data_IF_417024003068
#
_entry.id   IF_417024003068
#
_cell.length_a   1.000
_cell.length_b   1.000
_cell.length_c   1.000
_cell.angle_alpha   90.00
_cell.angle_beta   90.00
_cell.angle_gamma   90.00
#
_symmetry.space_group_name_H-M   'P 1'
#
loop_
_entity.id
_entity.type
_entity.pdbx_description
1 polymer ?
#
# COMPACT_ATOMS: atom_id res chain seq x y z
N UNK A 1 -57.77 10.04 -12.08
CA UNK A 1 -56.66 10.14 -12.51
C UNK A 1 -55.66 11.33 -13.39
N UNK A 2 -54.64 11.71 -12.76
CA UNK A 2 -54.11 12.62 -13.93
C UNK A 2 -54.53 14.12 -13.27
N UNK A 3 -54.51 14.47 -12.08
CA UNK A 3 -53.78 15.94 -11.69
C UNK A 3 -52.71 16.55 -10.71
N UNK A 4 -52.50 15.57 -9.86
CA UNK A 4 -51.28 15.22 -8.61
C UNK A 4 -50.35 14.97 -9.35
N UNK A 5 -50.20 13.73 -10.18
CA UNK A 5 -48.96 13.42 -10.79
C UNK A 5 -47.92 14.40 -11.66
N UNK A 6 -48.58 15.29 -12.15
CA UNK A 6 -48.11 16.46 -13.31
C UNK A 6 -47.52 17.69 -12.58
N UNK A 7 -47.94 17.77 -11.42
CA UNK A 7 -47.72 19.16 -10.39
C UNK A 7 -46.31 18.45 -9.43
N UNK A 8 -46.54 17.19 -8.96
CA UNK A 8 -45.30 16.72 -8.67
C UNK A 8 -43.68 16.40 -9.37
N UNK A 9 -44.36 16.63 -10.69
CA UNK A 9 -43.08 16.34 -11.58
C UNK A 9 -42.82 17.17 -12.39
N UNK A 10 -43.39 18.27 -12.33
CA UNK A 10 -43.26 19.93 -12.83
C UNK A 10 -42.40 20.54 -11.13
N UNK A 11 -42.54 20.03 -9.89
CA UNK A 11 -41.87 20.45 -9.02
C UNK A 11 -40.50 19.92 -9.16
N UNK A 12 -40.80 18.40 -9.23
CA UNK A 12 -39.26 17.63 -9.15
C UNK A 12 -38.27 18.14 -10.13
N UNK A 13 -38.67 18.38 -11.79
CA UNK A 13 -38.27 18.97 -12.39
C UNK A 13 -37.86 20.57 -12.55
N UNK A 14 -38.43 21.32 -12.25
CA UNK A 14 -38.36 22.82 -11.39
C UNK A 14 -37.21 22.81 -10.70
N UNK A 15 -37.00 22.01 -9.75
CA UNK A 15 -35.74 21.81 -9.06
C UNK A 15 -34.28 20.94 -9.76
N UNK A 16 -35.03 20.55 -10.19
CA UNK A 16 -33.76 19.40 -11.15
C UNK A 16 -33.10 20.45 -12.30
N UNK A 17 -33.74 21.36 -12.66
CA UNK A 17 -33.46 22.65 -13.62
C UNK A 17 -32.30 23.59 -12.84
N UNK A 18 -32.85 23.93 -11.20
CA UNK A 18 -32.42 24.80 -10.82
C UNK A 18 -31.31 24.20 -10.10
N UNK A 19 -31.17 22.93 -9.85
CA UNK A 19 -29.86 22.21 -9.54
C UNK A 19 -29.09 21.77 -10.56
N UNK A 20 -29.67 22.01 -11.74
CA UNK A 20 -28.59 21.44 -13.40
C UNK A 20 -28.04 23.06 -13.38
N UNK A 21 -28.61 23.68 -13.33
CA UNK A 21 -28.33 25.68 -13.36
C UNK A 21 -27.00 25.65 -12.71
N UNK A 22 -27.37 25.45 -11.00
CA UNK A 22 -26.52 25.75 -10.26
C UNK A 22 -25.29 25.26 -10.52
N UNK A 23 -24.74 23.47 -11.23
CA UNK A 23 -24.10 22.64 -11.07
C UNK A 23 -23.47 23.51 -12.30
N UNK A 24 -23.91 23.62 -12.95
CA UNK A 24 -23.51 24.05 -14.86
C UNK A 24 -22.58 25.68 -14.67
N UNK A 25 -23.08 26.01 -13.69
CA UNK A 25 -22.63 27.24 -13.17
C UNK A 25 -21.21 27.53 -12.32
N UNK A 26 -20.85 26.29 -11.66
CA UNK A 26 -19.97 25.95 -10.60
C UNK A 26 -19.71 24.69 -10.57
N UNK A 27 -19.20 24.12 -11.88
CA UNK A 27 -18.42 22.88 -12.05
C UNK A 27 -16.91 22.49 -11.40
N UNK A 28 -16.61 23.59 -10.71
CA UNK A 28 -15.49 23.02 -9.80
C UNK A 28 -16.13 22.94 -8.54
N UNK A 29 -17.13 23.00 -7.97
CA UNK A 29 -17.63 23.11 -7.01
C UNK A 29 -18.27 21.61 -6.53
N UNK A 30 -18.07 21.59 -4.94
CA UNK A 30 -18.42 19.92 -4.26
C UNK A 30 -19.54 20.26 -3.79
N UNK A 31 -20.54 19.64 -4.09
CA UNK A 31 -21.66 19.72 -2.87
C UNK A 31 -21.74 19.15 -1.16
N UNK A 32 -22.44 19.44 -0.49
CA UNK A 32 -23.11 18.73 0.95
C UNK A 32 -24.43 18.61 0.80
N UNK A 33 -25.45 18.75 0.06
CA UNK A 33 -26.35 19.41 0.33
C UNK A 33 -27.43 19.36 1.16
N UNK A 34 -27.25 18.20 1.92
CA UNK A 34 -27.98 17.59 2.85
C UNK A 34 -27.18 17.68 4.22
N UNK A 35 -26.07 18.18 4.14
CA UNK A 35 -25.40 18.34 5.30
C UNK A 35 -25.92 19.03 6.54
N UNK A 36 -26.18 18.94 7.65
CA UNK A 36 -27.21 20.01 8.51
C UNK A 36 -28.54 20.55 8.32
N UNK A 37 -29.43 21.11 9.16
CA UNK A 37 -30.32 21.80 8.67
C UNK A 37 -30.31 23.30 8.91
N UNK A 38 -29.04 23.83 8.63
CA UNK A 38 -28.93 25.68 8.07
C UNK A 38 -28.15 25.44 7.47
N UNK A 39 -27.92 26.55 6.23
CA UNK A 39 -26.84 27.00 5.51
C UNK A 39 -25.86 27.14 6.02
N UNK A 40 -24.63 26.13 5.27
CA UNK A 40 -23.21 25.91 5.97
C UNK A 40 -22.13 26.46 4.63
N UNK A 41 -20.99 25.77 4.57
CA UNK A 41 -19.95 25.81 3.67
C UNK A 41 -19.85 24.72 2.45
N UNK A 42 -20.77 23.99 3.14
CA UNK A 42 -20.91 22.42 2.27
C UNK A 42 -21.97 22.46 1.50
N UNK A 43 -22.95 23.00 2.11
CA UNK A 43 -24.06 22.98 1.19
C UNK A 43 -24.03 24.25 0.41
N UNK A 44 -23.20 25.30 0.59
CA UNK A 44 -22.68 26.49 -0.11
C UNK A 44 -21.73 25.98 -1.25
N UNK A 45 -21.35 24.98 -1.03
CA UNK A 45 -20.44 24.29 -2.09
C UNK A 45 -18.76 24.48 -1.96
N UNK A 46 -17.70 23.61 -1.90
CA UNK A 46 -16.25 23.64 -1.90
C UNK A 46 -15.84 24.29 -3.07
N UNK A 47 -15.14 24.90 -3.50
CA UNK A 47 -14.59 25.03 -4.79
C UNK A 47 -13.08 24.41 -4.90
N UNK A 48 -13.07 23.48 -6.15
CA UNK A 48 -11.95 22.48 -5.77
C UNK A 48 -11.36 22.53 -7.31
N UNK A 49 -10.19 22.14 -7.49
CA UNK A 49 -9.25 21.98 -8.55
C UNK A 49 -8.19 20.64 -8.79
N UNK A 50 -8.45 19.87 -9.92
CA UNK A 50 -7.61 18.90 -9.53
C UNK A 50 -6.52 18.95 -9.54
N UNK A 51 -5.77 20.02 -10.24
CA UNK A 51 -4.43 20.53 -10.24
C UNK A 51 -3.95 21.02 -8.83
N UNK A 52 -3.13 20.87 -8.49
CA UNK A 52 -2.24 21.13 -7.05
C UNK A 52 -1.78 22.51 -7.30
N UNK A 53 -0.62 22.71 -7.80
CA UNK A 53 0.05 23.83 -8.56
C UNK A 53 0.47 23.42 -10.19
N UNK A 54 1.36 24.17 -10.93
CA UNK A 54 1.77 24.64 -11.82
C UNK A 54 3.36 25.26 -12.16
N UNK A 55 4.41 23.99 -12.03
CA UNK A 55 5.93 24.93 -11.82
C UNK A 55 5.98 25.73 -13.11
N UNK A 56 6.09 27.44 -12.14
CA UNK A 56 6.67 28.44 -13.19
C UNK A 56 8.00 27.79 -14.25
N UNK A 57 7.81 28.25 -15.88
CA UNK A 57 8.95 27.75 -16.57
C UNK A 57 8.95 26.78 -16.99
N UNK A 58 8.32 25.93 -16.52
CA UNK A 58 8.43 24.13 -17.13
C UNK A 58 7.09 23.61 -17.59
N UNK A 59 5.92 24.40 -17.40
CA UNK A 59 4.67 24.18 -18.13
C UNK A 59 4.18 22.80 -17.53
N UNK A 60 4.89 22.53 -16.36
CA UNK A 60 4.37 21.14 -15.51
C UNK A 60 3.41 20.97 -14.31
N UNK A 61 2.51 20.73 -15.08
CA UNK A 61 0.78 20.70 -13.79
C UNK A 61 1.27 19.54 -12.97
N UNK A 62 1.09 19.80 -11.62
CA UNK A 62 1.09 18.84 -10.47
C UNK A 62 -0.61 18.67 -10.19
N UNK A 63 -0.74 17.31 -10.20
CA UNK A 63 -2.34 17.08 -9.97
C UNK A 63 -1.94 16.56 -8.15
N UNK A 64 -3.34 17.15 -7.84
CA UNK A 64 -3.69 16.84 -5.89
C UNK A 64 -3.48 14.99 -5.95
N UNK A 65 -3.85 14.06 -6.62
CA UNK A 65 -3.79 12.77 -7.36
C UNK A 65 -2.73 12.26 -6.78
N UNK A 66 -1.81 12.40 -7.44
CA UNK A 66 0.00 12.49 -7.78
C UNK A 66 0.42 12.90 -6.49
N UNK A 67 0.41 13.61 -6.02
CA UNK A 67 1.07 14.65 -4.77
C UNK A 67 0.94 13.96 -3.63
N UNK A 68 -1.27 13.58 -3.57
CA UNK A 68 -1.27 12.79 -1.85
C UNK A 68 -1.03 11.08 -2.09
N UNK A 69 -0.68 10.45 -3.22
CA UNK A 69 0.20 9.68 -3.39
C UNK A 69 1.31 9.18 -3.19
N UNK A 70 1.89 10.47 -3.35
CA UNK A 70 3.50 10.76 -2.74
C UNK A 70 3.73 10.80 -1.49
N UNK A 71 2.78 11.65 -0.61
CA UNK A 71 2.41 11.90 0.68
C UNK A 71 2.38 10.75 1.29
N UNK A 72 1.34 9.81 0.71
CA UNK A 72 1.00 8.45 1.55
C UNK A 72 2.29 7.62 1.01
N UNK A 73 2.79 7.41 0.01
CA UNK A 73 4.59 6.59 0.09
C UNK A 73 5.38 7.13 1.04
N UNK A 74 5.22 8.64 1.05
CA UNK A 74 6.27 8.84 2.19
C UNK A 74 6.16 8.58 3.64
N UNK A 75 4.68 8.74 4.41
CA UNK A 75 4.56 8.56 5.58
C UNK A 75 4.59 6.99 5.71
N UNK A 76 4.23 5.96 4.45
CA UNK A 76 4.08 4.84 4.78
C UNK A 76 5.35 4.48 5.03
N UNK A 77 6.43 4.51 4.09
CA UNK A 77 7.63 4.74 4.39
C UNK A 77 8.37 5.01 5.74
N UNK A 78 8.14 6.26 6.05
CA UNK A 78 8.72 6.52 7.78
C UNK A 78 7.75 5.36 8.40
N UNK A 79 6.56 5.43 8.80
CA UNK A 79 5.91 4.33 9.38
C UNK A 79 6.98 2.72 9.52
N UNK A 80 6.91 1.98 8.20
CA UNK A 80 7.50 0.90 7.91
C UNK A 80 9.12 1.09 8.56
N UNK A 81 9.92 1.75 8.12
CA UNK A 81 11.56 2.16 8.38
C UNK A 81 11.47 2.04 10.21
N UNK A 82 10.50 2.43 10.42
CA UNK A 82 10.25 2.78 11.97
C UNK A 82 9.92 1.04 13.02
N UNK A 83 9.13 0.46 12.28
CA UNK A 83 8.70 -0.58 12.31
C UNK A 83 10.07 -2.10 12.34
N UNK A 84 10.44 -2.03 11.21
CA UNK A 84 11.46 -2.93 10.58
C UNK A 84 12.37 -3.88 11.73
N UNK A 85 12.75 -2.54 12.57
CA UNK A 85 13.74 -3.03 14.09
C UNK A 85 13.38 -4.05 14.65
N UNK A 86 11.92 -3.67 15.55
CA UNK A 86 11.14 -4.82 16.43
C UNK A 86 10.37 -5.92 15.64
N UNK A 87 11.09 -5.91 14.44
CA UNK A 87 10.26 -6.98 13.60
C UNK A 87 11.52 -8.18 13.41
N UNK A 88 12.34 -7.79 13.86
CA UNK A 88 14.19 -8.35 13.59
C UNK A 88 14.55 -8.08 12.20
N UNK A 89 14.30 -7.40 11.40
CA UNK A 89 14.18 -6.83 10.03
C UNK A 89 15.68 -5.46 10.19
N UNK A 90 16.58 -5.58 9.14
CA UNK A 90 17.77 -4.55 9.34
C UNK A 90 16.72 -3.99 7.74
N UNK A 91 16.61 -2.68 8.15
CA UNK A 91 16.46 -1.89 7.28
C UNK A 91 17.05 -1.29 6.31
N UNK A 92 18.58 -1.23 5.92
CA UNK A 92 19.23 -1.05 4.98
C UNK A 92 19.22 -2.36 3.94
N UNK A 93 19.53 -3.24 4.88
CA UNK A 93 18.84 -4.73 4.17
C UNK A 93 17.63 -4.78 3.38
N UNK A 94 16.62 -4.38 3.84
CA UNK A 94 14.79 -4.62 3.35
C UNK A 94 14.81 -3.08 2.28
N UNK A 95 16.18 -1.92 2.68
CA UNK A 95 15.74 -0.73 0.83
C UNK A 95 15.78 -1.54 0.15
N UNK A 96 16.80 -2.41 -0.67
CA UNK A 96 16.91 -3.42 -1.70
C UNK A 96 15.99 -3.62 -2.02
N UNK A 97 14.72 -4.23 -1.32
CA UNK A 97 13.31 -4.95 -1.61
C UNK A 97 12.82 -4.13 -1.74
N UNK A 98 12.40 -2.64 -1.19
CA UNK A 98 11.56 -1.79 -1.06
C UNK A 98 11.62 -1.17 -2.10
N UNK A 99 12.54 -1.04 -2.95
CA UNK A 99 13.30 -0.21 -4.09
C UNK A 99 12.96 -1.12 -5.14
N UNK A 100 13.48 -2.58 -4.87
CA UNK A 100 12.64 -3.55 -5.95
C UNK A 100 11.35 -3.98 -6.19
N UNK A 101 10.78 -3.85 -5.74
CA UNK A 101 9.42 -3.79 -5.01
C UNK A 101 8.76 -2.47 -5.84
N UNK A 102 9.17 -1.50 -5.66
CA UNK A 102 8.42 0.13 -6.21
C UNK A 102 8.86 -0.04 -7.96
N UNK A 103 9.76 -0.78 -8.53
CA UNK A 103 10.14 -0.98 -9.65
C UNK A 103 9.56 -1.84 -10.15
N UNK A 104 9.39 -2.33 -9.22
CA UNK A 104 8.23 -4.49 -9.87
C UNK A 104 6.58 -3.85 -9.97
N UNK A 105 6.81 -2.89 -8.99
CA UNK A 105 5.18 -2.23 -9.38
C UNK A 105 4.57 -1.55 -10.37
N UNK A 106 6.06 -0.55 -10.79
CA UNK A 106 5.85 0.40 -11.41
C UNK A 106 4.97 -0.36 -13.24
N UNK A 107 6.38 -1.28 -12.80
CA UNK A 107 6.50 -2.33 -14.41
C UNK A 107 5.00 -2.92 -14.38
N UNK A 108 4.94 -3.62 -13.48
CA UNK A 108 3.59 -4.54 -13.29
C UNK A 108 2.32 -3.66 -13.50
N UNK A 109 2.29 -2.51 -12.79
CA UNK A 109 1.02 -1.32 -13.20
C UNK A 109 0.52 -1.56 -14.43
N UNK A 110 2.02 -1.32 -15.36
CA UNK A 110 1.77 -0.97 -16.79
C UNK A 110 1.43 -2.21 -17.54
N UNK A 111 2.17 -3.27 -17.33
CA UNK A 111 1.78 -4.15 -17.96
C UNK A 111 0.89 -4.95 -17.93
N UNK A 112 0.26 -5.12 -16.59
CA UNK A 112 -1.39 -5.49 -16.62
C UNK A 112 -2.08 -4.41 -16.79
N UNK A 113 -1.93 -2.97 -17.16
CA UNK A 113 -2.83 -2.42 -17.86
C UNK A 113 -3.04 -2.56 -19.17
N UNK A 114 -1.57 -3.29 -20.51
CA UNK A 114 -1.27 -3.15 -21.52
C UNK A 114 -2.28 -4.76 -21.99
N UNK A 115 -2.30 -5.64 -20.82
CA UNK A 115 -2.54 -6.93 -21.16
C UNK A 115 -3.77 -7.05 -21.20
N UNK A 116 -4.58 -6.48 -20.59
CA UNK A 116 -6.05 -6.17 -20.24
C UNK A 116 -7.03 -5.22 -21.00
N UNK A 117 -6.09 -4.02 -21.87
CA UNK A 117 -6.33 -3.15 -22.86
C UNK A 117 -5.96 -3.80 -24.19
N UNK A 118 -6.46 -4.61 -24.93
CA UNK A 118 -5.50 -4.87 -26.22
C UNK A 118 -5.94 -3.86 -27.59
N UNK A 119 -6.73 -3.24 -27.67
CA UNK A 119 -7.25 -2.64 -29.00
C UNK A 119 -6.54 -1.26 -28.68
N UNK A 120 -5.91 -1.03 -29.78
CA UNK A 120 -5.12 0.18 -30.54
C UNK A 120 -3.75 0.11 -29.39
N UNK A 121 -3.39 -0.60 -28.44
CA UNK A 121 -1.94 -0.18 -27.77
C UNK A 121 -0.78 -0.19 -28.73
N UNK A 122 -0.16 0.79 -28.55
CA UNK A 122 1.41 0.26 -29.47
C UNK A 122 2.74 0.23 -27.92
N UNK A 123 3.41 -0.79 -28.58
CA UNK A 123 4.83 -0.38 -27.51
C UNK A 123 4.94 0.80 -26.87
N UNK A 124 4.92 1.63 -27.64
CA UNK A 124 5.43 3.17 -27.05
C UNK A 124 4.20 3.80 -25.99
N UNK A 125 3.15 3.30 -25.99
CA UNK A 125 1.97 3.43 -24.97
C UNK A 125 2.84 2.67 -23.47
N UNK A 126 3.69 1.54 -23.89
CA UNK A 126 4.00 0.60 -22.56
C UNK A 126 5.10 1.79 -21.58
N UNK A 127 5.37 2.91 -22.37
CA UNK A 127 6.19 3.67 -21.37
C UNK A 127 5.52 4.92 -21.24
N UNK A 128 4.89 5.56 -21.57
CA UNK A 128 3.73 6.35 -21.26
C UNK A 128 3.31 6.36 -20.28
N UNK A 129 3.72 6.60 -18.41
CA UNK A 129 2.95 6.17 -17.80
C UNK A 129 2.29 7.36 -17.51
N UNK A 130 2.41 8.39 -18.03
CA UNK A 130 1.71 9.67 -17.78
C UNK A 130 0.57 10.43 -18.37
N UNK A 131 -0.59 9.58 -19.17
CA UNK A 131 -1.45 9.16 -19.94
C UNK A 131 -2.51 8.80 -19.24
N UNK A 132 -2.05 8.08 -18.04
CA UNK A 132 -2.95 7.04 -17.10
C UNK A 132 -2.78 5.36 -17.25
N UNK A 133 -3.85 4.85 -17.70
CA UNK A 133 -3.75 3.60 -17.91
C UNK A 133 -3.31 2.58 -16.74
N UNK A 134 -3.18 2.36 -15.45
CA UNK A 134 -2.40 1.69 -14.78
C UNK A 134 -3.06 0.46 -13.71
N UNK A 135 -2.94 -0.67 -13.92
CA UNK A 135 -3.78 -1.57 -13.64
C UNK A 135 -3.47 -1.46 -11.95
N UNK A 136 -4.09 -1.74 -11.09
CA UNK A 136 -3.22 -1.83 -9.61
C UNK A 136 -3.21 -3.09 -9.01
N UNK A 137 -3.64 -4.36 -9.48
CA UNK A 137 -3.33 -5.63 -9.69
C UNK A 137 -2.26 -5.48 -10.24
N UNK A 138 -1.66 -5.20 -11.34
CA UNK A 138 -0.20 -5.80 -11.64
C UNK A 138 0.62 -5.20 -10.60
N UNK A 139 0.33 -3.63 -10.23
CA UNK A 139 1.52 -3.05 -9.50
C UNK A 139 1.77 -4.04 -7.76
N UNK A 140 0.79 -4.77 -7.47
CA UNK A 140 0.87 -5.48 -6.28
C UNK A 140 1.61 -6.76 -6.72
N UNK A 141 1.14 -7.62 -7.89
CA UNK A 141 2.31 -8.47 -8.00
C UNK A 141 3.25 -8.33 -8.47
N UNK A 142 3.45 -7.56 -9.35
CA UNK A 142 4.92 -6.60 -9.88
C UNK A 142 5.88 -6.87 -8.04
N UNK A 143 4.80 -6.27 -7.35
CA UNK A 143 5.42 -5.69 -6.27
C UNK A 143 6.49 -6.74 -5.66
N UNK A 144 5.47 -7.92 -4.96
CA UNK A 144 5.39 -9.45 -4.68
C UNK A 144 6.50 -9.85 -5.40
N UNK A 145 7.27 -10.19 -6.31
CA UNK A 145 7.10 -10.96 -7.30
C UNK A 145 8.87 -10.65 -7.59
N UNK A 146 8.84 -8.95 -7.38
CA UNK A 146 10.54 -8.22 -7.55
C UNK A 146 10.97 -8.04 -6.07
N UNK A 147 10.18 -7.45 -5.02
CA UNK A 147 10.55 -7.07 -4.02
C UNK A 147 10.87 -8.33 -3.12
N UNK A 148 9.67 -9.05 -3.12
CA UNK A 148 9.55 -10.42 -1.99
C UNK A 148 10.36 -11.27 -2.69
N UNK A 149 11.12 -11.25 -3.68
CA UNK A 149 12.11 -12.67 -4.18
C UNK A 149 13.58 -11.59 -3.87
N UNK A 150 13.74 -10.17 -3.72
CA UNK A 150 15.05 -9.90 -3.29
C UNK A 150 15.06 -9.56 -1.74
N UNK A 151 13.58 -9.90 -0.44
CA UNK A 151 13.80 -9.86 0.47
C UNK A 151 14.34 -11.32 1.00
N UNK A 152 13.76 -12.25 -0.27
CA UNK A 152 14.20 -14.10 0.30
C UNK A 152 15.35 -13.79 0.03
N UNK A 153 16.12 -13.62 -1.33
CA UNK A 153 17.35 -13.26 -1.39
C UNK A 153 18.58 -12.81 -0.41
N UNK A 154 18.32 -11.87 0.44
CA UNK A 154 18.49 -11.11 1.41
C UNK A 154 18.42 -11.63 3.01
N UNK A 155 17.69 -13.03 3.10
CA UNK A 155 17.21 -13.89 4.45
C UNK A 155 16.57 -13.03 4.56
N UNK A 156 15.83 -12.17 4.27
CA UNK A 156 14.36 -11.65 5.57
C UNK A 156 13.69 -12.63 5.00
N UNK A 157 12.90 -12.89 6.22
CA UNK A 157 11.41 -13.48 6.45
C UNK A 157 10.67 -12.65 6.12
N UNK A 158 9.91 -13.32 4.82
CA UNK A 158 9.34 -12.51 4.05
C UNK A 158 7.76 -12.33 4.51
N UNK A 159 7.10 -13.22 5.59
CA UNK A 159 6.08 -13.07 6.60
C UNK A 159 5.88 -11.82 7.61
N UNK A 160 7.61 -11.60 7.68
CA UNK A 160 7.91 -10.45 9.04
C UNK A 160 7.80 -9.09 8.42
N UNK A 161 8.21 -9.38 7.18
CA UNK A 161 8.37 -7.99 6.13
C UNK A 161 6.62 -7.50 5.80
N UNK A 162 6.30 -8.64 5.51
CA UNK A 162 4.67 -8.14 4.96
C UNK A 162 3.90 -7.45 6.27
N UNK A 163 3.90 -8.32 7.87
CA UNK A 163 3.28 -7.90 8.97
C UNK A 163 4.11 -5.74 8.97
N UNK A 164 5.24 -5.75 8.68
CA UNK A 164 5.64 -4.26 8.72
C UNK A 164 4.64 -3.71 7.89
N UNK A 165 4.65 -4.34 6.51
CA UNK A 165 4.00 -3.43 4.92
C UNK A 165 2.68 -3.63 4.99
N UNK A 166 1.83 -4.27 6.13
CA UNK A 166 0.16 -3.69 5.76
C UNK A 166 -0.22 -2.93 6.51
N UNK A 167 0.26 -2.28 7.70
CA UNK A 167 -0.23 -0.77 7.80
C UNK A 167 0.41 -0.04 6.41
N UNK A 168 1.42 -0.23 6.46
CA UNK A 168 2.20 0.72 5.43
C UNK A 168 0.77 1.15 3.86
N UNK A 169 0.41 0.03 3.79
CA UNK A 169 -0.84 -0.35 2.32
C UNK A 169 -1.69 0.76 2.94
N UNK A 170 -2.47 0.58 4.22
CA UNK A 170 -3.54 1.12 4.84
C UNK A 170 -3.00 2.82 4.86
N UNK A 171 -1.84 3.24 5.42
CA UNK A 171 -1.60 4.43 5.41
C UNK A 171 -2.04 5.33 4.10
N UNK A 172 -0.90 4.55 2.77
CA UNK A 172 -1.02 5.05 1.41
C UNK A 172 -2.91 5.04 1.26
N UNK A 173 -3.30 3.70 1.16
CA UNK A 173 -5.15 3.92 1.07
C UNK A 173 -5.80 4.81 1.40
N UNK A 174 -5.53 5.54 2.69
CA UNK A 174 -6.38 6.35 3.37
C UNK A 174 -6.14 7.55 2.97
N UNK A 175 -4.97 8.04 2.34
CA UNK A 175 -4.33 9.18 1.98
C UNK A 175 -4.49 9.16 0.38
N UNK A 176 -4.69 8.02 -0.34
CA UNK A 176 -4.47 8.39 -2.04
C UNK A 176 -6.01 8.65 -2.03
N UNK A 177 -7.56 8.20 -1.22
CA UNK A 177 -8.39 8.26 -1.51
C UNK A 177 -8.88 9.50 -2.02
N UNK A 178 -8.75 10.72 -1.15
CA UNK A 178 -8.73 11.98 -1.08
C UNK A 178 -8.14 12.60 -2.62
N UNK A 179 -7.51 11.87 -3.66
CA UNK A 179 -7.34 11.87 -5.07
C UNK A 179 -8.37 11.83 -5.89
N UNK A 180 -9.51 10.40 -5.13
CA UNK A 180 -10.69 11.07 -5.97
C UNK A 180 -11.56 12.09 -5.70
N UNK A 181 -11.48 12.30 -4.43
CA UNK A 181 -12.22 13.43 -4.45
C UNK A 181 -11.85 14.90 -5.00
N UNK A 182 -10.71 15.30 -5.41
CA UNK A 182 -10.41 16.07 -6.27
C UNK A 182 -10.56 15.76 -7.73
N UNK A 183 -10.41 14.67 -7.89
CA UNK A 183 -11.08 14.14 -9.30
C UNK A 183 -12.46 13.77 -9.70
N UNK A 184 -13.19 13.93 -8.66
CA UNK A 184 -14.53 14.07 -8.38
C UNK A 184 -15.25 12.36 -8.88
N UNK A 185 -14.23 11.58 -8.89
CA UNK A 185 -14.61 10.39 -9.47
C UNK A 185 -14.73 8.78 -8.35
N UNK A 186 -15.02 7.57 -8.74
CA UNK A 186 -15.04 6.52 -7.80
C UNK A 186 -16.33 6.89 -6.78
N UNK A 187 -17.02 7.28 -6.84
CA UNK A 187 -18.36 7.55 -6.15
C UNK A 187 -19.43 6.40 -6.09
N UNK A 188 -20.28 6.77 -5.45
CA UNK A 188 -21.19 5.35 -5.30
C UNK A 188 -22.77 6.12 -6.19
N UNK A 189 -23.76 4.82 -5.40
CA UNK A 189 -25.38 5.51 -6.34
C UNK A 189 -25.64 6.45 -5.08
N UNK A 190 -26.78 6.92 -6.22
CA UNK A 190 -27.65 8.02 -5.12
C UNK A 190 -27.78 7.58 -3.76
N UNK A 191 -27.86 8.99 -2.96
CA UNK A 191 -28.15 8.79 -1.51
C UNK A 191 -29.21 10.18 -1.26
N UNK A 192 -29.53 9.81 0.31
CA UNK A 192 -29.90 10.71 1.01
C UNK A 192 -29.40 11.28 2.31
N UNK A 193 -28.22 10.32 2.56
CA UNK A 193 -27.62 11.00 3.86
C UNK A 193 -27.14 12.73 3.39
N UNK A 194 -26.81 12.82 4.75
CA UNK A 194 -26.41 14.45 5.44
C UNK A 194 -24.83 14.64 4.69
N UNK A 195 -24.32 13.45 4.14
CA UNK A 195 -22.71 13.46 3.92
C UNK A 195 -22.87 13.25 2.34
N UNK A 196 -24.21 13.03 1.59
CA UNK A 196 -24.46 12.88 0.06
C UNK A 196 -24.00 13.74 -0.62
N UNK A 197 -22.71 13.38 -1.85
CA UNK A 197 -21.65 13.90 -2.29
C UNK A 197 -22.83 14.79 -3.84
N UNK A 198 -22.20 15.63 -4.28
CA UNK A 198 -23.20 16.40 -5.61
C UNK A 198 -22.25 17.14 -6.58
N UNK A 199 -22.13 17.48 -7.65
CA UNK A 199 -20.63 18.12 -7.96
C UNK A 199 -21.68 17.75 -10.10
N UNK A 200 -21.22 18.87 -10.23
CA UNK A 200 -21.31 18.93 -11.98
C UNK A 200 -20.55 17.96 -12.45
N UNK A 201 -19.28 16.90 -12.16
CA UNK A 201 -18.58 15.92 -12.43
C UNK A 201 -19.81 14.44 -12.38
N UNK A 202 -20.41 14.41 -11.27
CA UNK A 202 -20.91 13.55 -10.85
C UNK A 202 -22.07 13.16 -11.32
N UNK A 203 -22.84 14.43 -11.67
CA UNK A 203 -24.02 14.28 -12.35
C UNK A 203 -23.70 14.38 -13.87
N UNK A 204 -22.95 14.44 -14.44
CA UNK A 204 -22.51 14.10 -16.05
C UNK A 204 -21.89 12.44 -16.17
N UNK A 205 -21.06 12.10 -15.57
CA UNK A 205 -20.81 10.80 -15.34
C UNK A 205 -21.95 10.28 -14.77
N UNK A 206 -23.38 10.04 -14.12
CA UNK A 206 -24.12 9.90 -14.51
C UNK A 206 -25.67 9.71 -15.30
N UNK A 207 -25.73 10.86 -15.75
CA UNK A 207 -26.43 11.49 -17.10
C UNK A 207 -25.57 10.30 -18.21
N UNK A 208 -24.46 10.29 -18.42
CA UNK A 208 -23.68 9.89 -19.58
C UNK A 208 -23.48 8.40 -19.04
N UNK A 209 -23.92 7.89 -18.61
CA UNK A 209 -24.12 6.25 -18.05
C UNK A 209 -25.68 5.62 -17.71
N UNK A 210 -26.54 6.38 -17.97
CA UNK A 210 -28.31 6.49 -17.72
C UNK A 210 -29.05 4.85 -18.04
N UNK A 211 -28.19 4.67 -19.18
CA UNK A 211 -28.97 3.30 -19.61
C UNK A 211 -28.42 2.33 -19.26
N UNK A 212 -27.34 2.33 -18.25
CA UNK A 212 -26.40 0.98 -18.04
C UNK A 212 -26.73 1.60 -15.93
N UNK A 213 -26.92 2.30 -15.54
CA UNK A 213 -27.42 2.17 -14.34
C UNK A 213 -28.60 2.41 -13.91
N UNK A 214 -29.38 1.33 -13.12
CA UNK A 214 -30.55 1.33 -13.06
C UNK A 214 -30.91 2.62 -11.93
N UNK A 215 -32.28 2.91 -12.00
CA UNK A 215 -32.82 3.63 -10.81
C UNK A 215 -31.77 4.98 -10.34
N UNK A 216 -31.28 5.58 -10.76
CA UNK A 216 -30.17 6.81 -10.85
C UNK A 216 -30.54 8.17 -11.17
N UNK A 217 -30.74 8.79 -10.57
CA UNK A 217 -30.68 10.22 -10.87
C UNK A 217 -29.51 10.89 -10.94
N UNK A 218 -29.35 11.54 -12.20
CA UNK A 218 -28.01 12.52 -12.63
C UNK A 218 -27.70 13.30 -11.48
N UNK A 219 -29.02 14.13 -11.19
CA UNK A 219 -29.05 15.83 -10.02
C UNK A 219 -28.78 15.05 -8.82
N UNK A 220 -29.43 14.05 -8.66
CA UNK A 220 -29.37 13.63 -6.89
C UNK A 220 -27.82 13.17 -6.69
N UNK A 221 -27.92 13.67 -4.90
CA UNK A 221 -26.81 13.25 -3.91
C UNK A 221 -25.92 12.26 -4.31
N UNK A 222 -24.68 11.90 -4.72
CA UNK A 222 -24.25 10.37 -4.46
C UNK A 222 -23.30 10.40 -3.25
N UNK A 223 -23.29 8.80 -2.26
CA UNK A 223 -22.36 8.42 -1.99
C UNK A 223 -20.97 8.48 -1.94
N UNK A 224 -20.32 9.36 -1.40
CA UNK A 224 -18.97 9.82 -0.87
C UNK A 224 -18.24 8.15 -0.45
N UNK A 225 -17.80 7.59 -1.61
CA UNK A 225 -17.13 6.49 -1.32
C UNK A 225 -15.85 6.26 -1.12
N UNK A 226 -15.00 7.27 -1.58
CA UNK A 226 -13.70 7.58 -1.43
C UNK A 226 -13.90 8.25 0.07
N UNK A 227 -14.52 8.57 0.42
CA UNK A 227 -14.83 8.87 2.70
C UNK A 227 -14.92 7.62 2.73
N UNK A 228 -15.65 6.34 2.92
CA UNK A 228 -16.05 5.65 3.57
C UNK A 228 -14.46 4.51 3.12
N UNK A 229 -14.06 4.58 2.06
CA UNK A 229 -12.39 3.36 1.70
C UNK A 229 -11.67 4.58 2.86
N UNK A 230 -11.15 5.26 3.07
CA UNK A 230 -10.54 6.54 3.83
C UNK A 230 -10.52 6.09 5.25
N UNK A 231 -12.01 6.58 5.85
CA UNK A 231 -12.03 5.83 7.11
C UNK A 231 -11.82 4.73 7.23
N UNK A 232 -12.30 3.97 7.01
CA UNK A 232 -12.36 2.24 6.81
C UNK A 232 -10.67 1.75 7.05
N UNK A 233 -9.97 2.37 6.22
CA UNK A 233 -8.56 2.31 5.89
C UNK A 233 -7.87 3.04 7.10
N UNK A 234 -7.90 4.00 7.73
CA UNK A 234 -7.89 5.14 8.85
C UNK A 234 -8.10 3.74 10.10
N UNK A 235 -9.43 3.28 9.83
CA UNK A 235 -9.87 2.45 11.41
C UNK A 235 -9.15 1.08 11.88
N UNK A 236 -8.58 0.51 10.56
CA UNK A 236 -7.88 -0.54 9.86
C UNK A 236 -6.07 -0.10 10.42
N UNK A 237 -5.81 0.59 10.20
CA UNK A 237 -4.40 0.98 9.90
C UNK A 237 -4.12 1.28 11.93
N UNK A 238 -5.45 2.18 12.88
CA UNK A 238 -4.64 2.46 14.15
C UNK A 238 -5.56 1.27 14.93
N UNK A 239 -6.34 0.04 14.25
CA UNK A 239 -6.33 -1.79 15.08
C UNK A 239 -5.05 -2.24 14.76
N UNK A 240 -4.55 -2.51 13.47
CA UNK A 240 -3.62 -3.11 13.31
C UNK A 240 -2.45 -2.93 13.77
N UNK A 241 -1.98 -1.25 13.94
CA UNK A 241 -0.94 -0.41 14.89
C UNK A 241 -0.74 -0.92 16.32
N UNK A 242 -2.15 -0.97 17.09
CA UNK A 242 -2.41 -0.89 18.32
C UNK A 242 -1.91 -2.53 18.48
N UNK A 243 -2.73 -3.74 17.42
CA UNK A 243 -2.96 -5.33 17.83
C UNK A 243 -1.14 -5.29 17.42
N UNK A 244 -0.27 -4.31 16.44
CA UNK A 244 0.88 -5.22 16.33
C UNK A 244 1.72 -5.95 17.26
N UNK A 245 1.67 -5.54 18.37
CA UNK A 245 2.70 -5.81 19.47
C UNK A 245 1.93 -7.25 20.00
N UNK A 246 0.74 -7.64 19.74
CA UNK A 246 -0.04 -8.35 20.32
C UNK A 246 -0.14 -9.94 19.62
N UNK A 247 0.96 -10.01 18.10
CA UNK A 247 0.56 -10.78 17.32
C UNK A 247 1.68 -12.04 17.77
N UNK A 248 1.29 -12.89 17.44
CA UNK A 248 1.32 -14.72 17.59
C UNK A 248 2.48 -15.30 16.64
N UNK A 249 2.19 -14.93 15.26
CA UNK A 249 2.84 -15.33 14.35
C UNK A 249 3.58 -14.15 13.18
N UNK A 250 4.84 -14.32 12.76
CA UNK A 250 4.64 -13.51 11.99
C UNK A 250 4.11 -14.02 10.39
N UNK A 251 3.43 -12.49 9.85
CA UNK A 251 2.58 -12.84 9.15
C UNK A 251 0.91 -12.30 9.10
N UNK A 252 0.81 -12.94 10.79
CA UNK A 252 -0.31 -12.32 11.08
C UNK A 252 -1.24 -11.01 10.73
N UNK A 253 -0.59 -9.64 10.85
CA UNK A 253 -0.83 -8.66 10.54
C UNK A 253 -1.22 -8.34 9.30
N UNK A 254 -0.46 -9.15 8.44
CA UNK A 254 -0.62 -8.70 7.10
C UNK A 254 -2.08 -9.99 6.69
N UNK A 255 -2.19 -10.96 7.47
CA UNK A 255 -3.55 -11.29 6.88
C UNK A 255 -4.57 -10.81 7.59
N UNK A 256 -4.57 -10.27 8.66
CA UNK A 256 -5.18 -9.02 9.50
C UNK A 256 -5.83 -7.63 8.07
N UNK A 257 -4.86 -7.55 7.61
CA UNK A 257 -4.78 -7.09 6.56
C UNK A 257 -5.78 -7.03 5.27
N UNK A 258 -5.49 -8.29 5.03
CA UNK A 258 -6.08 -9.11 3.33
C UNK A 258 -7.79 -8.57 4.29
N UNK A 259 -7.89 -9.63 5.41
CA UNK A 259 -9.12 -9.78 5.67
C UNK A 259 -9.83 -7.84 6.02
N UNK A 260 -9.44 -7.38 6.46
CA UNK A 260 -10.11 -5.66 6.77
C UNK A 260 -10.45 -5.03 5.42
N UNK A 261 -8.97 -5.48 5.05
CA UNK A 261 -9.48 -4.35 3.48
C UNK A 261 -10.23 -5.15 2.53
N UNK A 262 -10.38 -6.37 2.47
CA UNK A 262 -11.46 -7.60 2.05
C UNK A 262 -12.79 -6.78 2.49
N UNK A 263 -13.02 -7.08 3.24
CA UNK A 263 -14.18 -6.66 4.00
C UNK A 263 -14.67 -5.40 4.06
N UNK A 264 -14.09 -4.64 3.88
CA UNK A 264 -14.44 -3.02 3.53
C UNK A 264 -14.65 -2.86 1.93
N UNK A 265 -13.64 -3.49 0.84
CA UNK A 265 -13.81 -3.84 -0.73
C UNK A 265 -15.13 -3.93 -0.78
N UNK A 266 -15.49 -5.02 -0.28
CA UNK A 266 -16.95 -6.30 -0.71
C UNK A 266 -17.52 -5.01 -0.44
N UNK A 267 -18.03 -4.30 0.75
CA UNK A 267 -19.16 -3.47 1.60
C UNK A 267 -19.11 -2.53 0.11
N UNK A 268 -18.29 -1.57 0.12
CA UNK A 268 -17.93 -0.39 -0.84
C UNK A 268 -18.09 -0.55 -2.10
N UNK A 269 -17.56 -1.45 -2.55
CA UNK A 269 -17.88 -1.74 -3.91
C UNK A 269 -19.32 -2.10 -4.36
N UNK A 270 -20.02 -2.75 -3.55
CA UNK A 270 -21.36 -3.04 -3.10
C UNK A 270 -22.02 -1.75 -3.67
N UNK A 271 -21.26 -0.34 -3.67
CA UNK A 271 -22.15 0.50 -3.39
C UNK A 271 -21.93 1.30 -4.68
N UNK A 272 -20.82 0.99 -5.45
CA UNK A 272 -19.98 1.59 -6.52
C UNK A 272 -20.90 2.02 -7.96
N UNK A 273 -20.91 2.55 -8.87
CA UNK A 273 -21.27 2.77 -9.78
C UNK A 273 -20.49 2.29 -10.74
N UNK A 274 -18.90 2.53 -11.06
CA UNK A 274 -18.39 2.10 -11.79
C UNK A 274 -17.19 0.95 -11.57
N UNK A 275 -18.02 -0.15 -11.79
CA UNK A 275 -17.45 -1.38 -11.13
C UNK A 275 -17.13 -1.92 -12.30
N UNK A 276 -15.62 -3.38 -12.18
CA UNK A 276 -15.56 -3.74 -13.47
C UNK A 276 -16.51 -5.15 -13.36
N UNK A 277 -17.28 -5.59 -14.58
CA UNK A 277 -17.60 -7.00 -13.89
C UNK A 277 -17.25 -7.94 -15.14
N UNK A 278 -17.08 -9.15 -14.46
CA UNK A 278 -17.29 -10.48 -15.65
C UNK A 278 -18.61 -11.26 -15.15
N UNK A 279 -18.95 -11.36 -16.16
CA UNK A 279 -20.61 -11.96 -16.61
C UNK A 279 -21.69 -10.74 -15.18
N UNK A 280 -22.19 -11.34 -14.49
CA UNK A 280 -22.71 -10.76 -13.46
C UNK A 280 -22.03 -10.49 -12.02
N UNK A 281 -20.64 -10.32 -12.00
CA UNK A 281 -20.54 -10.56 -10.92
C UNK A 281 -19.54 -9.14 -11.28
N UNK A 282 -19.26 -8.42 -9.91
CA UNK A 282 -18.52 -7.40 -9.65
C UNK A 282 -16.92 -7.98 -9.44
N UNK A 283 -15.83 -7.82 -10.48
CA UNK A 283 -14.36 -8.88 -9.89
C UNK A 283 -14.06 -8.19 -8.34
N UNK A 284 -14.17 -7.11 -8.68
CA UNK A 284 -13.49 -6.60 -7.02
C UNK A 284 -14.34 -7.13 -5.92
N UNK A 285 -15.41 -7.46 -5.99
CA UNK A 285 -16.35 -8.31 -4.73
C UNK A 285 -15.57 -9.40 -4.86
N UNK A 286 -15.58 -9.91 -5.81
CA UNK A 286 -15.32 -11.73 -5.62
C UNK A 286 -14.08 -11.65 -5.38
N UNK A 287 -13.16 -11.11 -5.71
CA UNK A 287 -11.59 -10.69 -5.17
C UNK A 287 -11.13 -10.50 -3.70
N UNK A 288 -12.07 -9.69 -3.09
CA UNK A 288 -12.53 -8.86 -1.73
C UNK A 288 -13.01 -9.97 -1.21
N UNK A 289 -14.43 -10.91 -1.45
CA UNK A 289 -14.74 -12.16 -0.54
C UNK A 289 -13.83 -13.05 -0.51
N UNK A 290 -13.00 -13.10 -1.56
CA UNK A 290 -11.68 -14.51 -1.58
C UNK A 290 -10.73 -14.17 -0.29
N UNK A 291 -10.55 -13.03 -0.43
CA UNK A 291 -9.15 -12.54 0.57
C UNK A 291 -9.75 -12.46 1.98
N UNK A 292 -11.21 -12.01 2.12
CA UNK A 292 -11.78 -12.49 3.48
C UNK A 292 -11.66 -13.74 4.09
N UNK A 293 -12.30 -14.86 3.15
CA UNK A 293 -12.65 -16.10 3.33
C UNK A 293 -10.90 -16.90 3.48
N UNK A 294 -10.02 -16.32 2.90
CA UNK A 294 -8.82 -16.90 2.52
C UNK A 294 -7.73 -16.14 3.87
N UNK A 295 -7.86 -14.99 4.59
CA UNK A 295 -7.64 -14.67 5.50
C UNK A 295 -7.80 -15.39 6.74
N UNK A 296 -9.29 -15.25 7.06
CA UNK A 296 -9.51 -16.35 7.99
C UNK A 296 -9.00 -17.72 8.17
N UNK A 297 -9.34 -18.63 7.49
CA UNK A 297 -9.07 -19.80 7.37
C UNK A 297 -7.22 -20.06 7.59
N UNK A 298 -6.64 -18.79 6.79
CA UNK A 298 -5.08 -18.48 7.25
C UNK A 298 -4.95 -18.76 8.44
N UNK A 299 -5.52 -17.52 9.08
CA UNK A 299 -5.40 -17.09 10.17
C UNK A 299 -5.50 -18.04 11.58
N UNK A 300 -6.75 -19.15 11.09
CA UNK A 300 -6.85 -19.69 12.20
C UNK A 300 -5.84 -20.61 12.44
N UNK A 301 -5.30 -21.41 11.03
CA UNK A 301 -4.82 -22.39 10.78
C UNK A 301 -3.32 -22.19 11.05
N UNK A 302 -2.78 -21.44 11.04
CA UNK A 302 -1.36 -20.60 11.33
C UNK A 302 -1.24 -20.61 13.02
N UNK A 303 -2.41 -20.13 13.57
CA UNK A 303 -2.70 -19.58 14.75
C UNK A 303 -2.80 -21.37 15.61
N UNK A 304 -3.52 -22.16 15.01
CA UNK A 304 -3.24 -23.38 15.25
C UNK A 304 -1.81 -24.01 16.15
N UNK A 305 -1.61 -24.21 14.21
CA UNK A 305 -0.17 -24.68 14.35
C UNK A 305 0.97 -23.52 15.41
N UNK A 306 0.97 -22.83 15.36
CA UNK A 306 1.63 -21.94 16.37
C UNK A 306 1.73 -22.43 17.72
N UNK A 307 0.23 -22.57 18.28
CA UNK A 307 -0.03 -22.91 19.61
C UNK A 307 0.10 -24.00 20.01
N UNK A 308 0.07 -24.78 18.70
CA UNK A 308 0.78 -26.67 19.18
C UNK A 308 2.47 -26.77 18.88
N UNK A 309 3.06 -25.86 18.32
CA UNK A 309 4.13 -26.33 17.89
C UNK A 309 5.41 -26.10 19.22
N UNK A 310 4.80 -24.99 20.31
CA UNK A 310 5.52 -24.70 21.43
C UNK A 310 6.82 -24.27 21.28
N UNK A 311 7.42 -24.41 19.83
CA UNK A 311 8.78 -24.07 20.02
C UNK A 311 9.02 -22.75 18.60
N UNK A 312 7.74 -22.38 18.64
CA UNK A 312 7.32 -21.13 17.37
C UNK A 312 8.29 -19.75 17.88
N UNK A 313 9.33 -19.79 16.85
CA UNK A 313 10.45 -18.41 17.06
C UNK A 313 10.04 -17.25 15.62
N UNK A 314 9.93 -15.81 16.03
CA UNK A 314 9.38 -14.95 16.00
C UNK A 314 10.77 -14.39 14.75
N UNK A 315 10.93 -13.48 13.78
CA UNK A 315 11.89 -13.72 12.89
C UNK A 315 12.67 -12.80 13.38
N UNK A 316 12.40 -11.79 14.51
CA UNK A 316 13.55 -11.33 15.49
C UNK A 316 14.04 -11.82 16.56
N UNK A 317 13.86 -12.99 16.80
CA UNK A 317 14.36 -13.77 17.81
C UNK A 317 15.54 -15.30 17.12
N UNK A 318 15.45 -15.01 16.00
CA UNK A 318 16.82 -16.03 14.88
C UNK A 318 17.71 -15.22 14.91
N UNK A 319 19.29 -16.28 14.54
CA UNK A 319 20.15 -16.00 14.76
C UNK A 319 20.51 -14.92 14.01
N UNK A 320 19.52 -15.38 12.72
CA UNK A 320 20.14 -14.25 11.07
C UNK A 320 19.58 -13.22 11.31
N UNK A 321 18.75 -12.98 12.13
CA UNK A 321 18.05 -11.34 12.21
C UNK A 321 18.91 -10.65 13.16
N UNK A 322 19.43 -11.59 14.52
CA UNK A 322 20.22 -10.71 15.44
C UNK A 322 21.60 -10.47 14.63
N UNK A 323 22.11 -11.46 13.81
CA UNK A 323 23.53 -11.15 13.15
C UNK A 323 23.24 -9.92 11.89
N UNK A 324 22.11 -9.96 11.21
CA UNK A 324 22.03 -9.01 10.85
C UNK A 324 21.62 -7.75 11.55
N UNK A 325 21.04 -7.49 12.39
CA UNK A 325 20.78 -6.02 13.59
C UNK A 325 22.16 -5.79 14.07
N UNK A 326 23.04 -7.06 14.43
CA UNK A 326 24.45 -6.37 14.90
C UNK A 326 25.32 -5.85 13.52
N UNK A 327 25.23 -6.09 12.66
CA UNK A 327 26.34 -5.83 11.54
C UNK A 327 25.60 -4.36 11.03
N UNK A 328 24.27 -3.88 11.50
CA UNK A 328 23.44 -3.02 10.88
C UNK A 328 23.92 -1.46 12.29
N UNK A 329 23.41 -2.57 13.29
CA UNK A 329 24.45 -1.83 14.80
C UNK A 329 25.94 -0.81 14.65
N UNK A 330 26.66 -2.17 14.26
CA UNK A 330 28.09 -1.20 14.20
C UNK A 330 28.09 -0.65 13.14
N UNK A 331 27.31 -0.68 11.21
CA UNK A 331 27.99 0.25 10.80
C UNK A 331 26.71 1.63 11.10
N UNK A 332 25.98 1.77 11.76
CA UNK A 332 24.88 2.84 12.64
C UNK A 332 26.53 3.88 13.40
N UNK A 333 27.28 2.37 14.54
CA UNK A 333 27.74 3.23 15.42
C UNK A 333 28.98 3.93 14.56
N UNK A 334 29.64 3.31 13.30
CA UNK A 334 30.71 3.88 12.23
C UNK A 334 30.45 4.89 11.81
N UNK A 335 29.12 5.47 11.47
CA UNK A 335 28.57 6.73 10.99
C UNK A 335 28.45 7.63 11.85
N UNK A 336 28.03 7.33 13.09
CA UNK A 336 28.23 8.40 14.11
C UNK A 336 29.32 9.39 14.09
N UNK A 337 30.41 7.68 14.21
CA UNK A 337 31.76 8.26 14.85
C UNK A 337 32.52 8.87 13.55
N UNK A 338 32.12 8.58 12.31
CA UNK A 338 32.15 9.43 10.97
C UNK A 338 31.80 11.07 10.94
N UNK A 339 30.47 10.83 11.80
CA UNK A 339 30.30 11.98 10.96
C UNK A 339 30.56 13.52 12.67
N UNK A 340 30.64 12.24 13.58
CA UNK A 340 31.22 13.71 14.90
C UNK A 340 32.78 13.87 13.89
N UNK A 341 33.46 13.03 13.54
CA UNK A 341 34.84 13.08 13.44
C UNK A 341 34.55 14.93 11.88
N UNK A 342 34.08 14.00 11.26
CA UNK A 342 33.92 15.58 9.95
C UNK A 342 32.95 16.21 10.48
N UNK A 343 32.86 16.58 11.83
CA UNK A 343 31.93 17.87 12.66
C UNK A 343 33.66 18.38 13.22
N UNK A 344 34.10 17.67 14.05
CA UNK A 344 35.08 18.17 14.54
C UNK A 344 36.05 18.93 13.81
N UNK A 345 36.42 18.34 12.48
CA UNK A 345 37.39 18.82 11.29
C UNK A 345 36.07 19.93 11.34
N UNK A 346 35.27 19.99 10.64
CA UNK A 346 34.92 21.25 10.26
C UNK A 346 34.77 22.58 10.89
N UNK A 347 34.54 22.28 12.60
CA UNK A 347 34.59 23.08 13.62
C UNK A 347 36.25 23.98 14.09
N UNK A 348 37.27 22.58 13.71
CA UNK A 348 38.95 23.44 13.77
C UNK A 348 39.26 24.13 12.69
N UNK A 349 38.77 23.86 11.32
CA UNK A 349 38.76 24.62 10.38
C UNK A 349 38.15 25.94 10.40
N UNK A 350 37.23 25.73 10.98
CA UNK A 350 36.41 27.07 11.22
C UNK A 350 36.86 28.06 12.33
N UNK A 351 37.12 27.27 13.11
CA UNK A 351 38.23 28.47 14.13
C UNK A 351 39.58 28.69 13.83
N UNK A 352 40.26 27.89 12.93
CA UNK A 352 41.71 28.31 12.04
C UNK A 352 42.51 27.62 13.24
N UNK A 353 41.95 26.51 13.81
CA UNK A 353 42.78 25.31 14.77
C UNK A 353 43.42 24.21 13.61
N UNK A 354 44.51 23.72 14.41
CA UNK A 354 45.07 22.56 13.13
C UNK A 354 43.82 21.79 13.54
N UNK A 355 43.89 20.63 12.17
CA UNK A 355 42.94 19.62 12.14
C UNK A 355 43.40 18.41 11.63
N UNK A 356 44.70 18.87 11.32
CA UNK A 356 45.82 17.40 10.67
C UNK A 356 45.96 16.26 10.93
N UNK A 357 45.79 15.77 13.01
CA UNK A 357 45.24 15.13 13.65
C UNK A 357 44.09 14.17 13.88
N UNK A 358 43.18 15.36 13.63
CA UNK A 358 41.81 14.65 13.19
C UNK A 358 41.36 14.22 11.73
N UNK A 359 42.01 14.41 10.54
CA UNK A 359 41.79 14.11 9.04
C UNK A 359 42.76 12.94 9.09
N UNK A 360 43.59 12.25 10.09
CA UNK A 360 45.05 11.30 10.20
C UNK A 360 43.88 10.10 10.38
N UNK A 361 43.68 10.98 11.23
CA UNK A 361 41.97 10.09 12.64
C UNK A 361 41.08 9.38 11.15
N UNK A 362 40.41 10.68 10.71
CA UNK A 362 39.15 10.12 9.74
C UNK A 362 40.01 9.10 8.46
N UNK A 363 40.93 9.39 8.17
CA UNK A 363 41.39 8.72 6.93
C UNK A 363 42.34 7.45 7.36
N UNK A 364 42.44 7.25 8.77
CA UNK A 364 42.93 5.78 9.08
C UNK A 364 41.95 5.14 9.11
N UNK A 365 40.24 5.73 10.08
CA UNK A 365 39.27 4.70 10.06
C UNK A 365 38.50 4.49 8.88
N UNK A 366 37.91 5.70 7.99
CA UNK A 366 37.59 5.78 6.80
C UNK A 366 37.78 6.14 5.49
N UNK A 367 39.19 6.20 5.04
CA UNK A 367 39.58 6.67 4.23
C UNK A 367 39.37 5.10 3.21
N UNK A 368 40.13 5.58 2.08
CA UNK A 368 40.04 4.59 1.15
C UNK A 368 40.43 2.91 1.42
N UNK A 369 41.50 2.96 1.85
CA UNK A 369 42.03 2.43 2.53
C UNK A 369 41.30 1.28 3.38
N UNK A 370 40.79 1.61 4.23
CA UNK A 370 40.19 1.07 5.20
C UNK A 370 38.68 0.52 4.75
N UNK A 371 38.11 1.25 3.88
CA UNK A 371 37.36 0.60 2.84
C UNK A 371 37.25 -0.57 1.85
N UNK A 372 38.74 -0.50 1.71
CA UNK A 372 38.87 -1.39 0.56
C UNK A 372 39.57 -2.45 2.04
N UNK A 373 39.86 -2.28 2.82
CA UNK A 373 40.56 -3.41 3.91
C UNK A 373 38.96 -4.48 4.43
N UNK A 374 37.64 -3.21 5.08
CA UNK A 374 36.50 -3.44 4.71
C UNK A 374 35.70 -4.62 4.07
N UNK A 375 35.56 -3.99 2.74
CA UNK A 375 35.21 -4.78 1.62
C UNK A 375 35.69 -6.24 1.27
N UNK A 376 37.42 -6.53 1.25
CA UNK A 376 37.97 -7.27 1.12
C UNK A 376 37.60 -8.69 2.44
N UNK A 377 37.57 -7.92 3.92
CA UNK A 377 37.06 -8.97 5.15
C UNK A 377 35.89 -9.66 4.84
N UNK A 378 35.01 -8.35 4.08
CA UNK A 378 33.43 -8.75 4.22
C UNK A 378 33.72 -10.16 2.54
N UNK A 379 34.36 -9.71 1.71
CA UNK A 379 34.17 -10.88 0.63
C UNK A 379 34.88 -12.45 1.17
N UNK A 380 35.65 -12.16 2.00
CA UNK A 380 36.45 -13.31 2.34
C UNK A 380 35.45 -14.36 3.76
N UNK A 381 34.84 -13.72 4.16
CA UNK A 381 34.03 -13.53 5.44
C UNK A 381 32.79 -14.36 5.28
N UNK A 382 32.32 -14.19 3.55
CA UNK A 382 31.08 -14.35 2.60
C UNK A 382 31.15 -15.83 1.83
N UNK A 383 32.80 -15.63 1.11
CA UNK A 383 34.40 -17.16 1.14
C UNK A 383 33.98 -18.26 1.75
N UNK A 384 34.34 -17.66 3.21
CA UNK A 384 34.29 -19.01 4.29
C UNK A 384 32.93 -19.47 4.58
N UNK A 385 31.46 -19.08 4.29
CA UNK A 385 30.53 -19.18 4.74
C UNK A 385 29.73 -19.79 3.42
N UNK A 386 30.37 -19.79 2.06
CA UNK A 386 30.50 -20.96 1.58
C UNK A 386 30.84 -22.81 1.64
N UNK A 387 31.90 -22.69 2.17
CA UNK A 387 32.82 -23.40 2.28
C UNK A 387 32.48 -24.60 3.96
N UNK A 388 31.41 -23.61 4.55
CA UNK A 388 31.45 -24.83 5.75
C UNK A 388 29.75 -24.94 6.17
N UNK A 389 28.85 -24.93 5.20
CA UNK A 389 27.68 -25.38 4.58
C UNK A 389 27.29 -26.49 3.70
N UNK A 390 27.21 -27.80 4.25
CA UNK A 390 26.61 -28.91 3.37
C UNK A 390 25.06 -28.36 3.04
N UNK A 391 25.04 -28.61 1.98
CA UNK A 391 23.57 -28.54 1.43
C UNK A 391 22.62 -29.95 1.87
N UNK A 392 22.01 -29.36 2.93
CA UNK A 392 20.77 -30.23 3.51
C UNK A 392 19.79 -29.19 2.73
N UNK A 393 19.74 -30.07 2.16
CA UNK A 393 18.05 -30.02 1.10
C UNK A 393 17.03 -30.28 2.21
N UNK A 394 15.95 -29.45 1.42
CA UNK A 394 14.36 -29.39 1.99
C UNK A 394 14.31 -31.02 2.02
N UNK A 395 13.58 -31.47 3.10
CA UNK A 395 12.76 -32.72 3.42
C UNK A 395 11.60 -32.24 2.92
N UNK A 396 10.77 -32.58 1.64
CA UNK A 396 9.17 -32.53 2.42
C UNK A 396 8.70 -33.29 3.38
N UNK A 397 7.83 -32.88 3.50
CA UNK A 397 6.55 -33.39 4.44
C UNK A 397 5.72 -34.49 3.99
N UNK A 398 5.90 -35.29 2.57
CA UNK A 398 5.28 -36.07 1.89
C UNK A 398 6.09 -37.54 1.96
N UNK A 399 6.98 -37.29 2.82
CA UNK A 399 8.75 -38.67 3.07
C UNK A 399 8.41 -39.36 4.33
N UNK A 400 7.28 -38.91 5.29
CA UNK A 400 7.26 -39.66 6.27
C UNK A 400 5.93 -40.35 6.85
N UNK A 401 5.56 -41.11 5.55
CA UNK A 401 4.38 -42.06 5.81
C UNK A 401 4.62 -43.35 5.16
N UNK A 402 5.86 -44.34 5.14
CA UNK A 402 5.79 -45.43 4.68
C UNK A 402 6.74 -46.77 5.43
N UNK A 403 7.25 -46.12 6.82
CA UNK A 403 7.91 -46.89 7.56
C UNK A 403 7.60 -47.27 8.70
N UNK A 404 6.28 -47.55 9.10
CA UNK A 404 5.57 -47.95 10.11
C UNK A 404 4.30 -49.31 10.27
N UNK A 405 4.58 -49.74 8.72
CA UNK A 405 3.66 -50.88 8.45
C UNK A 405 4.63 -52.38 8.61
N UNK A 406 5.79 -52.83 9.18
CA UNK A 406 6.35 -53.82 9.50
C UNK A 406 6.97 -54.50 10.05
N UNK A 407 6.39 -54.29 11.34
CA UNK A 407 7.26 -54.66 12.78
C UNK A 407 6.50 -55.74 13.55
N UNK A 408 5.55 -55.64 13.51
CA UNK A 408 3.89 -56.67 14.09
C UNK A 408 4.11 -58.02 13.21
N UNK A 409 4.80 -58.71 12.68
CA UNK A 409 4.69 -59.73 12.19
C UNK A 409 5.83 -61.02 12.48
N UNK A 410 6.33 -60.75 13.78
CA UNK A 410 7.38 -61.48 14.02
C UNK A 410 7.27 -62.21 15.77
N UNK A 411 6.09 -62.35 16.15
CA UNK A 411 5.38 -63.27 17.55
C UNK A 411 4.05 -63.64 17.42
N UNK A 412 3.96 -64.59 16.40
CA UNK A 412 3.00 -65.48 16.73
C UNK A 412 2.80 -67.10 15.85
N UNK A 413 3.90 -67.07 15.38
CA UNK A 413 3.67 -68.66 15.12
C UNK A 413 4.97 -69.36 14.76
#
# INVERSE_FOLDING_TARGET
MNMNVMTALCTLAEDTAAVREKLSKNPDKVYFPNFGNTDNILREGISIDRVAFTIPGLNFTVYWYGLLIGIGILLAMIYGFRKMRPCGIDPDRATDGVIGGVIGALIGLRLYYVIFNTEGITLKDFFNIRDGGLGIYGGLIGAILVGGSIIKIKKIRLSAMLDVTAPCFLIGQCIGRWGNFFNQECFGVNTDKPWGMLSWSTARFLSDHYDTLTDTDAFAPVHPCFLYESLWCLAGFIILHLYFKHRKFDGEIFLMYTGWYGLGRFFIEGLRTDSLYLGHIRVSQLVAGTCVVASIVLWIVFRSITKRSGNYKFFYETEVSKAQLAEYAGYEDMQKEKKELKKKIAEAKHKGESFAELEKEYNKKFGKEAIKAQKEALKAAVEKDKTEVPDEGYKSILDDDDEDENKDSEKDK
#
